data_IF_376702543934
#
_entry.id   IF_376702543934
#
_cell.length_a   1.000
_cell.length_b   1.000
_cell.length_c   1.000
_cell.angle_alpha   90.00
_cell.angle_beta   90.00
_cell.angle_gamma   90.00
#
_symmetry.space_group_name_H-M   'P 1'
#
loop_
_entity.id
_entity.type
_entity.pdbx_description
1 polymer ?
#
# COMPACT_ATOMS: atom_id res chain seq x y z
N UNK A 1 1.70 4.67 12.52
CA UNK A 1 0.33 4.13 11.98
C UNK A 1 0.15 2.60 12.14
N UNK A 2 -1.28 2.24 12.24
CA UNK A 2 -1.47 0.59 12.00
C UNK A 2 -0.90 -0.16 10.92
N UNK A 3 -0.95 0.70 9.41
CA UNK A 3 -0.63 -0.16 8.45
C UNK A 3 1.03 -0.54 7.99
N UNK A 4 1.65 0.41 8.82
CA UNK A 4 3.06 0.45 9.08
C UNK A 4 3.77 -0.64 10.37
N UNK A 5 2.92 -1.19 11.45
CA UNK A 5 3.06 -1.48 12.58
C UNK A 5 3.70 -3.00 11.97
N UNK A 6 2.91 -3.76 11.23
CA UNK A 6 3.00 -5.08 10.74
C UNK A 6 3.94 -5.17 10.34
N UNK A 7 3.80 -4.29 9.30
CA UNK A 7 5.43 -4.31 8.68
C UNK A 7 6.79 -4.33 9.17
N UNK A 8 7.04 -3.72 10.41
CA UNK A 8 8.10 -4.24 11.28
C UNK A 8 7.96 -5.33 12.41
N UNK A 9 6.87 -5.84 12.19
CA UNK A 9 6.87 -7.38 13.27
C UNK A 9 6.97 -8.27 12.81
N UNK A 10 8.36 -9.08 13.41
CA UNK A 10 8.74 -10.55 12.50
C UNK A 10 7.66 -11.39 12.58
N UNK A 11 6.48 -11.25 12.79
CA UNK A 11 5.51 -12.29 12.52
C UNK A 11 5.01 -12.27 11.36
N UNK A 12 4.92 -11.69 10.28
CA UNK A 12 4.72 -11.35 9.32
C UNK A 12 5.95 -11.10 7.71
N UNK A 13 5.60 -12.10 7.22
CA UNK A 13 6.19 -12.28 5.50
C UNK A 13 6.19 -11.41 4.21
N UNK A 14 4.90 -10.79 4.26
CA UNK A 14 4.50 -9.65 3.98
C UNK A 14 3.54 -8.56 4.69
N UNK A 15 3.65 -7.48 4.06
CA UNK A 15 2.23 -6.80 3.96
C UNK A 15 1.50 -6.42 2.52
N UNK A 16 0.00 -6.08 2.67
CA UNK A 16 -0.69 -5.59 1.79
C UNK A 16 -1.23 -3.79 2.37
N UNK A 17 -1.34 -3.30 1.44
CA UNK A 17 -1.78 -2.09 1.86
C UNK A 17 -2.98 -1.32 0.61
N UNK A 18 -3.84 -1.50 0.80
CA UNK A 18 -4.97 -1.48 0.21
C UNK A 18 -5.84 0.11 0.80
N UNK A 19 -6.12 1.05 -0.17
CA UNK A 19 -6.81 2.26 -0.13
C UNK A 19 -6.10 3.06 0.99
N UNK A 20 -4.64 3.08 1.21
CA UNK A 20 -4.41 3.38 2.08
C UNK A 20 -4.57 5.35 2.26
N UNK A 21 -4.49 5.43 3.68
CA UNK A 21 -4.59 7.08 4.07
C UNK A 21 -3.26 7.43 4.90
N UNK A 22 -2.98 8.90 4.86
CA UNK A 22 -2.12 9.24 5.88
C UNK A 22 -0.41 8.74 5.95
N UNK A 23 0.21 8.31 4.30
CA UNK A 23 1.24 7.17 4.46
C UNK A 23 2.71 8.40 4.75
N UNK A 24 3.09 8.03 5.04
CA UNK A 24 4.84 8.97 5.20
C UNK A 24 6.12 8.10 4.78
N UNK A 25 6.80 7.84 3.99
CA UNK A 25 7.69 7.21 3.86
C UNK A 25 8.77 6.53 4.78
N UNK A 26 8.82 7.72 5.77
CA UNK A 26 9.39 7.54 7.46
C UNK A 26 9.23 6.04 8.17
N UNK A 27 7.77 5.64 7.49
CA UNK A 27 7.22 4.75 8.93
C UNK A 27 7.81 3.33 7.95
N UNK A 28 8.32 3.23 6.91
CA UNK A 28 8.87 1.81 5.98
C UNK A 28 10.38 1.75 6.12
N UNK A 29 10.70 3.00 6.73
CA UNK A 29 11.96 2.43 7.11
C UNK A 29 12.68 1.50 8.09
N UNK A 30 11.93 0.89 8.88
CA UNK A 30 12.33 0.19 9.82
C UNK A 30 11.22 -1.27 9.57
N UNK A 31 10.62 -1.18 7.95
CA UNK A 31 10.40 -2.21 7.55
C UNK A 31 11.21 -3.93 7.37
N UNK A 32 10.79 -4.66 7.93
CA UNK A 32 11.48 -6.36 7.45
C UNK A 32 11.12 -7.10 6.70
N UNK A 33 9.49 -6.71 6.16
CA UNK A 33 8.97 -7.37 4.88
C UNK A 33 9.34 -6.71 3.28
N UNK A 34 8.42 -7.44 2.41
CA UNK A 34 8.14 -7.09 1.24
C UNK A 34 6.39 -6.39 1.68
N UNK A 35 6.25 -5.03 0.68
CA UNK A 35 5.14 -4.27 1.37
C UNK A 35 4.33 -3.80 -0.33
N UNK A 36 3.24 -4.49 -1.39
CA UNK A 36 2.33 -3.95 -1.75
C UNK A 36 1.71 -2.49 -1.56
N UNK A 37 2.35 -1.79 -2.51
CA UNK A 37 0.87 -0.30 -2.07
C UNK A 37 -0.20 -0.24 -3.39
N UNK A 38 -0.99 -0.07 -2.65
CA UNK A 38 -2.10 -0.42 -3.42
C UNK A 38 -2.68 1.32 -3.34
N UNK A 39 -2.39 2.14 -3.61
CA UNK A 39 -3.34 3.36 -3.51
C UNK A 39 -4.66 3.72 -4.16
N UNK A 40 -5.66 4.53 -3.81
CA UNK A 40 -7.00 5.01 -4.67
C UNK A 40 -6.53 6.09 -5.66
N UNK A 41 -7.28 6.84 -6.71
CA UNK A 41 -6.99 7.56 -7.45
C UNK A 41 -7.24 8.53 -6.41
N UNK A 42 -7.47 9.19 -5.39
CA UNK A 42 -7.81 10.12 -4.71
C UNK A 42 -6.10 10.42 -3.59
N UNK A 43 -5.49 9.72 -4.08
CA UNK A 43 -4.43 9.48 -2.96
C UNK A 43 -3.37 10.32 -4.09
N UNK A 44 -2.36 10.77 -3.40
CA UNK A 44 -1.43 11.43 -4.13
C UNK A 44 -0.24 10.65 -5.18
N UNK A 45 -0.11 11.11 -6.28
CA UNK A 45 1.13 10.04 -6.84
C UNK A 45 2.25 9.73 -6.14
N UNK A 46 2.61 8.72 -5.25
CA UNK A 46 3.65 8.41 -4.94
C UNK A 46 4.38 7.38 -5.70
N UNK A 47 5.75 7.92 -5.95
CA UNK A 47 7.32 6.49 -6.48
C UNK A 47 7.43 6.46 -5.68
N UNK A 48 6.48 5.56 -4.55
CA UNK A 48 7.38 4.51 -3.82
C UNK A 48 8.18 3.41 -4.24
N UNK A 49 8.00 3.15 -5.70
CA UNK A 49 8.85 2.06 -5.67
C UNK A 49 9.96 2.71 -6.24
N UNK A 50 10.34 4.29 -6.16
CA UNK A 50 11.93 4.95 -6.35
C UNK A 50 12.87 5.18 -5.59
N UNK A 51 11.73 5.42 -4.14
CA UNK A 51 12.53 6.03 -3.13
C UNK A 51 13.67 5.00 -2.79
N UNK A 52 14.92 5.55 -2.24
CA UNK A 52 15.86 5.07 -1.47
C UNK A 52 15.58 4.33 -0.57
N UNK A 53 14.62 4.40 0.40
CA UNK A 53 14.46 3.82 1.70
C UNK A 53 13.29 2.49 1.69
N UNK A 54 12.69 2.64 0.54
CA UNK A 54 12.37 0.82 -0.06
C UNK A 54 13.46 0.18 -1.11
N UNK A 55 14.34 0.91 -2.01
CA UNK A 55 14.89 0.51 -2.71
C UNK A 55 16.14 -0.27 -2.27
N UNK A 56 16.22 0.29 -1.66
CA UNK A 56 17.76 -0.43 -0.63
C UNK A 56 17.67 -1.44 0.13
N UNK A 57 16.20 -1.80 0.62
CA UNK A 57 15.78 -3.15 1.10
C UNK A 57 16.18 -4.47 0.45
N UNK A 58 16.64 -5.66 0.71
CA UNK A 58 17.09 -6.69 0.52
C UNK A 58 15.64 -7.42 -0.30
N UNK A 59 14.55 -6.99 -0.05
CA UNK A 59 13.43 -7.65 -0.55
C UNK A 59 12.39 -6.36 -1.55
N UNK A 60 13.50 -4.96 -2.01
CA UNK A 60 13.14 -4.56 -2.80
C UNK A 60 12.25 -4.64 -4.78
N UNK A 61 13.06 -5.83 -4.81
CA UNK A 61 12.16 -6.99 -6.12
C UNK A 61 11.24 -6.92 -5.96
N UNK A 62 10.50 -7.21 -4.48
CA UNK A 62 9.21 -7.81 -4.08
C UNK A 62 8.07 -6.85 -3.82
N UNK A 63 8.42 -5.37 -3.82
CA UNK A 63 7.41 -4.28 -3.57
C UNK A 63 7.01 -4.41 -4.43
N UNK A 64 5.95 -4.11 -4.65
CA UNK A 64 4.56 -3.81 -5.55
C UNK A 64 4.40 -2.38 -5.56
N UNK A 65 3.99 -1.80 -6.18
CA UNK A 65 3.14 -0.27 -6.18
C UNK A 65 2.11 -0.40 -7.71
N UNK A 66 0.72 -0.39 -7.49
CA UNK A 66 -0.44 -0.43 -8.66
C UNK A 66 -1.42 0.51 -8.27
N UNK A 67 -2.15 1.63 -8.63
CA UNK A 67 -2.60 2.55 -8.67
C UNK A 67 -4.22 1.86 -8.72
N UNK A 68 -5.34 2.27 -8.49
CA UNK A 68 -6.36 1.94 -8.90
C UNK A 68 -7.30 3.05 -9.09
N UNK A 69 -7.94 3.00 -10.11
CA UNK A 69 -8.67 4.45 -10.68
C UNK A 69 -10.04 4.26 -10.14
N UNK A 70 -10.03 4.31 -8.53
CA UNK A 70 -11.39 3.91 -7.80
C UNK A 70 -10.93 5.10 -6.60
N UNK A 71 -12.26 5.52 -5.93
CA UNK A 71 -12.52 6.02 -5.22
C UNK A 71 -11.54 5.96 -3.53
N UNK A 72 -11.03 6.37 -2.56
CA UNK A 72 -11.09 5.87 -1.79
C UNK A 72 -11.99 5.50 -0.59
N UNK A 73 -11.72 4.15 -0.32
CA UNK A 73 -12.25 2.72 0.64
C UNK A 73 -13.51 2.04 -0.16
N UNK A 74 -12.88 1.64 -1.31
CA UNK A 74 -13.36 0.50 -2.73
C UNK A 74 -13.25 -0.70 -2.10
N UNK A 75 -12.50 -1.10 -1.54
CA UNK A 75 -12.47 -2.58 -0.74
C UNK A 75 -12.56 -2.18 0.79
N UNK A 76 -13.45 -1.05 1.39
CA UNK A 76 -14.01 -1.22 2.31
C UNK A 76 -15.64 -1.63 2.43
N UNK A 77 -16.20 -1.88 3.97
CA UNK A 77 -17.54 -1.81 3.96
C UNK A 77 -18.52 -0.75 3.00
N UNK A 78 -17.95 0.24 3.09
CA UNK A 78 -18.56 1.38 2.72
C UNK A 78 -18.47 1.37 0.77
N UNK A 79 -18.09 0.35 -0.09
CA UNK A 79 -17.68 0.63 -1.19
C UNK A 79 -19.28 0.59 -1.62
N UNK A 80 -19.15 1.13 -3.11
CA UNK A 80 -20.41 1.33 -4.03
C UNK A 80 -20.85 0.04 -5.04
N UNK A 81 -21.43 -1.10 -4.24
CA UNK A 81 -21.18 -2.85 -5.26
C UNK A 81 -22.15 -2.44 -6.37
N UNK A 82 -22.88 -1.18 -6.72
CA UNK A 82 -23.36 -1.38 -7.53
C UNK A 82 -22.54 -0.45 -9.15
N UNK A 83 -21.54 0.08 -8.54
CA UNK A 83 -20.23 0.66 -9.62
C UNK A 83 -19.36 -0.71 -10.09
N UNK A 84 -19.58 -1.12 -11.23
CA UNK A 84 -19.13 -2.12 -11.95
C UNK A 84 -17.60 -2.39 -11.81
N UNK A 85 -16.70 -1.01 -11.75
CA UNK A 85 -15.58 -1.21 -11.10
C UNK A 85 -14.78 -1.72 -10.06
N UNK A 86 -15.52 -1.63 -9.02
CA UNK A 86 -15.95 -2.21 -7.80
C UNK A 86 -15.94 -3.32 -7.33
N UNK A 87 -16.41 -3.67 -8.69
CA UNK A 87 -17.21 -5.42 -8.52
C UNK A 87 -15.83 -6.30 -9.09
N UNK A 88 -15.53 -6.03 -9.84
CA UNK A 88 -14.14 -6.29 -10.63
C UNK A 88 -12.36 -6.21 -9.85
N UNK A 89 -12.64 -5.65 -8.93
CA UNK A 89 -11.45 -5.49 -8.24
C UNK A 89 -11.07 -5.98 -7.28
#
# INVERSE_FOLDING_TARGET
MIASKHAKDHAFDACVLIHLSLLSLENFKESQCPIAFLPSRDKPVFEYVKNPVLTSKPYASKIVHHRFDMHHGFAGAGADFKDPVNIEA
#
